data_IF_427696061545
#
_entry.id   IF_427696061545
#
_cell.length_a   1.000
_cell.length_b   1.000
_cell.length_c   1.000
_cell.angle_alpha   90.00
_cell.angle_beta   90.00
_cell.angle_gamma   90.00
#
_symmetry.space_group_name_H-M   'P 1'
#
loop_
_entity.id
_entity.type
_entity.pdbx_description
1 polymer ?
#
# COMPACT_ATOMS: atom_id res chain seq x y z
N UNK A 1 35.74 -10.31 12.50
CA UNK A 1 35.54 -9.68 12.84
C UNK A 1 34.58 -8.95 11.52
N UNK A 2 34.61 -9.52 9.83
CA UNK A 2 33.31 -9.29 9.18
C UNK A 2 31.75 -10.13 9.51
N UNK A 3 32.44 -11.20 9.71
CA UNK A 3 31.27 -11.89 9.98
C UNK A 3 30.24 -11.68 11.09
N UNK A 4 30.79 -11.17 12.33
CA UNK A 4 30.31 -11.13 13.73
C UNK A 4 29.66 -9.56 13.12
N UNK A 5 29.65 -8.97 12.26
CA UNK A 5 28.88 -7.80 11.66
C UNK A 5 28.13 -8.09 11.19
N UNK A 6 28.21 -9.14 10.46
CA UNK A 6 26.83 -9.61 9.25
C UNK A 6 25.79 -10.50 10.47
N UNK A 7 26.27 -10.91 11.27
CA UNK A 7 25.53 -11.74 12.26
C UNK A 7 24.46 -11.04 13.32
N UNK A 8 25.04 -9.57 13.75
CA UNK A 8 24.06 -8.62 14.27
C UNK A 8 23.81 -7.67 13.15
N UNK A 9 24.01 -7.42 12.16
CA UNK A 9 23.27 -6.86 10.99
C UNK A 9 21.50 -7.69 10.96
N UNK A 10 22.09 -9.33 10.69
CA UNK A 10 20.40 -10.09 10.37
C UNK A 10 20.25 -9.78 11.79
N UNK A 11 20.50 -10.46 12.81
CA UNK A 11 19.67 -10.46 13.92
C UNK A 11 18.96 -8.62 14.25
N UNK A 12 19.43 -7.33 14.19
CA UNK A 12 18.93 -6.88 14.36
C UNK A 12 17.73 -6.20 12.95
N UNK A 13 17.58 -7.05 11.76
CA UNK A 13 16.61 -7.29 11.16
C UNK A 13 15.34 -8.19 12.02
N UNK A 14 15.84 -9.57 12.30
CA UNK A 14 14.91 -10.15 12.79
C UNK A 14 14.29 -9.88 14.52
N UNK A 15 15.41 -8.48 15.02
CA UNK A 15 14.39 -7.89 16.23
C UNK A 15 13.42 -6.88 15.99
N UNK A 16 13.51 -6.39 14.67
CA UNK A 16 12.63 -5.07 14.29
C UNK A 16 11.37 -5.51 13.92
N UNK A 17 11.33 -7.22 13.48
CA UNK A 17 9.99 -7.46 13.14
C UNK A 17 8.65 -6.87 14.02
N UNK A 18 7.69 -6.19 13.35
CA UNK A 18 6.96 -5.37 13.85
C UNK A 18 6.10 -6.36 15.02
N UNK A 19 6.20 -5.75 15.74
CA UNK A 19 5.38 -6.41 17.48
C UNK A 19 4.49 -6.48 17.28
N UNK A 20 3.68 -6.87 16.21
CA UNK A 20 1.68 -6.66 16.56
C UNK A 20 1.38 -6.77 17.46
N UNK A 21 1.17 -5.90 18.44
CA UNK A 21 0.25 -5.75 19.45
C UNK A 21 -1.54 -6.18 18.52
N UNK A 22 -2.05 -7.25 19.14
CA UNK A 22 -3.55 -7.30 18.66
C UNK A 22 -4.44 -6.71 19.54
N UNK A 23 -4.29 -5.14 19.84
CA UNK A 23 -4.63 -4.49 20.17
C UNK A 23 -6.54 -4.48 19.13
N UNK A 24 -7.14 -5.15 19.97
CA UNK A 24 -8.83 -5.41 19.06
C UNK A 24 -8.93 -3.82 19.06
N UNK A 25 -8.12 -3.18 17.92
CA UNK A 25 -8.44 -1.48 17.47
C UNK A 25 -10.58 -1.63 17.10
N UNK A 26 -11.03 -1.13 18.07
CA UNK A 26 -12.29 -0.67 17.55
C UNK A 26 -12.64 -0.59 16.12
N UNK A 27 -13.55 -0.99 15.52
CA UNK A 27 -13.90 -0.94 14.23
C UNK A 27 -13.83 0.29 13.64
N UNK A 28 -13.29 0.85 13.17
CA UNK A 28 -13.52 2.21 12.58
C UNK A 28 -14.74 2.13 11.34
N UNK A 29 -16.32 3.08 12.75
CA UNK A 29 -17.17 2.44 11.59
C UNK A 29 -17.16 4.03 10.43
N UNK A 30 -16.65 3.48 8.72
CA UNK A 30 -16.44 4.41 8.06
C UNK A 30 -17.25 5.49 7.60
N UNK A 31 -16.89 6.50 6.92
CA UNK A 31 -17.79 8.13 6.70
C UNK A 31 -18.63 7.94 6.06
N UNK A 32 -18.94 6.61 5.17
CA UNK A 32 -19.89 6.19 4.55
C UNK A 32 -21.18 6.57 5.35
N UNK A 33 -21.15 4.92 6.46
CA UNK A 33 -22.29 4.59 7.31
C UNK A 33 -22.25 6.26 8.00
N UNK A 34 -21.12 6.78 8.56
CA UNK A 34 -21.89 8.04 9.42
C UNK A 34 -22.46 9.28 8.94
N UNK A 35 -21.71 9.48 7.67
CA UNK A 35 -22.03 11.04 7.44
C UNK A 35 -22.49 10.40 6.05
N UNK A 36 -22.38 9.28 5.17
CA UNK A 36 -23.18 9.92 3.32
C UNK A 36 -24.54 9.06 3.82
N UNK A 37 -24.80 7.78 4.07
CA UNK A 37 -25.96 7.55 5.00
C UNK A 37 -27.07 8.51 4.55
N UNK A 38 -27.02 8.90 6.04
CA UNK A 38 -27.58 10.55 6.16
C UNK A 38 -27.98 11.49 5.01
N UNK A 39 -26.99 11.68 4.61
CA UNK A 39 -27.12 13.15 3.12
C UNK A 39 -27.92 11.79 2.04
N UNK A 40 -27.92 10.84 1.90
CA UNK A 40 -28.31 9.91 1.03
C UNK A 40 -29.74 10.08 1.15
N UNK A 41 -30.12 9.63 2.20
CA UNK A 41 -31.36 9.31 2.89
C UNK A 41 -32.37 10.68 2.56
N UNK A 42 -31.62 11.28 3.10
CA UNK A 42 -32.39 13.41 3.21
C UNK A 42 -32.59 13.33 1.54
N UNK A 43 -31.73 12.62 0.68
CA UNK A 43 -31.79 13.35 -0.67
C UNK A 43 -32.79 12.19 -1.58
N UNK A 44 -33.55 11.00 -0.66
CA UNK A 44 -34.37 10.12 -1.03
C UNK A 44 -33.16 9.08 -1.81
N UNK A 45 -32.49 9.04 -2.01
CA UNK A 45 -31.84 7.79 -2.25
C UNK A 45 -31.38 7.31 -1.41
N UNK A 46 -31.81 6.04 -0.83
CA UNK A 46 -31.58 4.88 -0.41
C UNK A 46 -30.07 4.12 -0.61
N UNK A 47 -29.05 4.02 0.14
CA UNK A 47 -27.99 3.34 0.47
C UNK A 47 -28.35 1.88 -0.64
N UNK A 48 -27.19 1.68 -1.57
CA UNK A 48 -27.60 0.48 -2.53
C UNK A 48 -25.93 -0.59 -2.29
N UNK A 49 -26.14 -2.00 -1.82
CA UNK A 49 -25.06 -2.09 -2.16
C UNK A 49 -24.19 -2.12 -2.98
N UNK A 50 -22.56 -1.92 -2.85
CA UNK A 50 -22.23 -1.99 -4.65
C UNK A 50 -22.22 -3.05 -4.92
N UNK A 51 -22.26 -3.40 -6.19
CA UNK A 51 -21.87 -5.00 -7.47
C UNK A 51 -20.86 -4.96 -6.87
N UNK A 52 -19.79 -4.85 -6.71
CA UNK A 52 -18.65 -5.06 -6.81
C UNK A 52 -17.78 -4.71 -5.21
N UNK A 53 -17.71 -5.17 -4.14
CA UNK A 53 -17.00 -5.13 -3.14
C UNK A 53 -15.57 -4.47 -2.91
N UNK A 54 -14.78 -3.33 -3.44
CA UNK A 54 -13.91 -3.18 -3.63
C UNK A 54 -13.18 -2.65 -1.93
N UNK A 55 -13.70 -2.89 -0.96
CA UNK A 55 -13.58 -2.30 0.04
C UNK A 55 -13.37 -3.61 1.33
N UNK A 56 -13.89 -4.61 0.35
CA UNK A 56 -13.42 -5.82 1.75
C UNK A 56 -12.63 -6.37 0.84
N UNK A 57 -12.02 -7.25 1.59
CA UNK A 57 -10.82 -8.19 1.21
C UNK A 57 -9.73 -7.68 0.59
N UNK A 58 -9.15 -8.28 -0.08
CA UNK A 58 -7.30 -7.98 -0.83
C UNK A 58 -7.52 -7.40 -2.30
N UNK A 59 -9.15 -7.23 -2.73
CA UNK A 59 -9.06 -7.18 -4.66
C UNK A 59 -8.29 -5.25 -4.75
N UNK A 60 -8.59 -4.48 -3.95
CA UNK A 60 -7.63 -3.15 -4.01
C UNK A 60 -6.44 -3.37 -4.01
N UNK A 61 -5.74 -4.15 -2.77
CA UNK A 61 -4.42 -4.12 -2.71
C UNK A 61 -3.93 -5.08 -3.62
N UNK A 62 -4.76 -5.94 -4.56
CA UNK A 62 -4.14 -7.10 -5.13
C UNK A 62 -4.09 -5.89 -6.65
N UNK A 63 -4.85 -4.97 -6.96
CA UNK A 63 -4.74 -3.93 -8.11
C UNK A 63 -3.47 -2.89 -7.82
N UNK A 64 -3.35 -2.63 -6.69
CA UNK A 64 -2.13 -1.59 -6.39
C UNK A 64 -1.04 -2.23 -6.47
N UNK A 65 -0.97 -3.93 -6.05
CA UNK A 65 0.44 -4.68 -6.52
C UNK A 65 0.32 -4.68 -7.97
N UNK A 66 -0.43 -4.97 -8.52
CA UNK A 66 -0.27 -5.30 -10.09
C UNK A 66 -0.02 -4.00 -10.82
N UNK A 67 -0.62 -2.67 -10.41
CA UNK A 67 0.17 -1.41 -10.98
C UNK A 67 1.46 -0.75 -10.38
N UNK A 68 1.59 -1.29 -8.99
CA UNK A 68 3.37 -0.86 -8.69
C UNK A 68 4.23 -1.82 -9.53
N UNK A 69 3.91 -3.13 -9.97
CA UNK A 69 4.55 -4.11 -10.99
C UNK A 69 4.58 -3.55 -12.37
N UNK A 70 3.88 -3.18 -12.74
CA UNK A 70 3.68 -2.25 -14.28
C UNK A 70 4.55 -0.91 -14.35
N UNK A 71 4.31 -0.33 -13.38
CA UNK A 71 4.64 0.58 -13.47
C UNK A 71 6.52 1.16 -12.68
N UNK A 72 6.76 -0.02 -11.97
CA UNK A 72 8.00 -0.13 -11.84
C UNK A 72 8.75 -0.87 -12.62
N UNK A 73 8.26 -1.66 -13.08
CA UNK A 73 8.99 -2.04 -14.85
C UNK A 73 8.86 -0.95 -15.97
N UNK A 74 7.97 -0.36 -15.98
CA UNK A 74 7.83 0.62 -16.98
C UNK A 74 9.05 1.97 -16.69
N UNK A 75 8.51 2.40 -15.38
CA UNK A 75 9.66 2.87 -14.68
C UNK A 75 11.36 2.69 -14.85
N UNK A 76 11.60 1.46 -14.20
CA UNK A 76 13.05 0.75 -14.82
C UNK A 76 13.75 0.88 -15.84
N UNK A 77 12.64 0.17 -17.05
CA UNK A 77 12.99 -0.03 -18.33
C UNK A 77 13.53 1.40 -19.13
N UNK A 78 12.65 2.46 -18.72
CA UNK A 78 12.94 4.09 -19.34
C UNK A 78 13.52 4.94 -18.39
N UNK A 79 14.39 4.08 -17.03
CA UNK A 79 15.65 4.76 -16.85
C UNK A 79 16.36 5.51 -16.93
N UNK A 80 17.28 5.59 -18.62
CA UNK A 80 17.95 5.85 -18.55
C UNK A 80 17.54 6.85 -19.98
N UNK A 81 16.34 7.07 -20.18
CA UNK A 81 15.96 7.77 -20.80
C UNK A 81 15.31 9.44 -19.82
N UNK A 82 14.89 8.98 -18.19
CA UNK A 82 14.88 9.87 -17.26
C UNK A 82 16.27 10.91 -16.44
N UNK A 83 17.23 9.54 -16.74
CA UNK A 83 18.81 9.19 -16.41
C UNK A 83 19.35 9.20 -16.99
N UNK A 84 19.39 10.12 -18.25
CA UNK A 84 20.81 9.74 -19.18
C UNK A 84 22.20 9.63 -18.41
N UNK A 85 23.34 8.35 -18.40
CA UNK A 85 24.37 8.97 -18.24
C UNK A 85 25.36 10.31 -18.86
N UNK A 86 25.91 10.38 -17.48
CA UNK A 86 26.68 11.79 -17.67
C UNK A 86 27.77 11.44 -18.72
N UNK A 87 28.05 11.91 -20.12
CA UNK A 87 29.27 12.19 -20.61
C UNK A 87 30.08 12.56 -20.12
N UNK A 88 31.13 11.68 -19.99
CA UNK A 88 32.52 11.96 -19.39
C UNK A 88 33.31 12.12 -20.56
N UNK A 89 33.39 13.69 -20.26
CA UNK A 89 34.13 14.53 -21.38
C UNK A 89 35.99 14.12 -21.26
N UNK A 90 36.24 13.16 -22.19
CA UNK A 90 37.81 13.12 -22.12
C UNK A 90 38.71 14.45 -22.61
#
# INVERSE_FOLDING_TARGET
MKKTTLILLFAGVLLSGPMSTSGQAASWSGVDKTVIEKFAEKAGRSAREPFINTDQGDLILFVFLLAGVVGGFAAGYWFRVLFPPRRKDV
#
